data_IF_166653422929
#
_entry.id   IF_166653422929
#
_cell.length_a   1.000
_cell.length_b   1.000
_cell.length_c   1.000
_cell.angle_alpha   90.00
_cell.angle_beta   90.00
_cell.angle_gamma   90.00
#
_symmetry.space_group_name_H-M   'P 1'
#
loop_
_entity.id
_entity.type
_entity.pdbx_description
1 polymer ?
#
# COMPACT_ATOMS: atom_id res chain seq x y z
N UNK A 1 10.66 -62.08 15.78
CA UNK A 1 9.89 -61.55 15.66
C UNK A 1 9.16 -60.17 16.41
N UNK A 2 8.96 -59.27 16.38
CA UNK A 2 8.01 -58.82 17.32
C UNK A 2 8.64 -58.02 18.49
N UNK A 3 9.62 -56.91 18.44
CA UNK A 3 9.71 -55.90 19.14
C UNK A 3 9.74 -53.84 18.78
N UNK A 4 9.25 -54.34 17.23
CA UNK A 4 9.04 -52.90 16.89
C UNK A 4 7.73 -51.94 16.74
N UNK A 5 6.52 -52.61 17.97
CA UNK A 5 5.23 -51.37 18.09
C UNK A 5 5.43 -50.44 18.45
N UNK A 6 5.97 -50.71 19.62
CA UNK A 6 6.35 -49.65 21.14
C UNK A 6 7.56 -48.10 20.88
N UNK A 7 8.38 -48.75 20.04
CA UNK A 7 9.68 -47.67 19.19
C UNK A 7 8.40 -46.59 18.58
N UNK A 8 8.16 -47.50 17.48
CA UNK A 8 7.21 -46.28 16.31
C UNK A 8 6.86 -45.70 16.39
N UNK A 9 5.38 -45.81 18.15
CA UNK A 9 4.53 -44.81 18.20
C UNK A 9 5.43 -43.79 19.05
N UNK A 10 6.37 -43.74 20.20
CA UNK A 10 7.02 -42.93 20.34
C UNK A 10 7.53 -41.99 19.28
N UNK A 11 8.11 -42.56 18.25
CA UNK A 11 8.65 -41.84 17.09
C UNK A 11 7.83 -40.99 16.25
N UNK A 12 6.86 -41.46 16.23
CA UNK A 12 5.26 -40.64 15.19
C UNK A 12 4.86 -39.99 16.29
N UNK A 13 5.13 -39.81 17.75
CA UNK A 13 4.31 -39.17 18.57
C UNK A 13 5.47 -37.30 18.94
N UNK A 14 6.28 -37.96 18.88
CA UNK A 14 7.67 -36.93 18.37
C UNK A 14 7.31 -36.22 16.95
N UNK A 15 6.94 -36.68 16.14
CA UNK A 15 7.04 -36.28 15.19
C UNK A 15 6.00 -34.81 15.06
N UNK A 16 4.85 -36.13 15.50
CA UNK A 16 3.58 -35.08 15.58
C UNK A 16 4.00 -33.75 16.29
N UNK A 17 4.65 -33.92 17.51
CA UNK A 17 4.90 -32.81 18.35
C UNK A 17 6.30 -31.69 17.75
N UNK A 18 6.95 -31.93 16.70
CA UNK A 18 7.99 -31.37 15.61
C UNK A 18 6.90 -30.91 14.78
N UNK A 19 6.01 -31.15 14.00
CA UNK A 19 5.10 -30.50 13.33
C UNK A 19 4.15 -29.46 13.83
N UNK A 20 3.18 -29.99 15.22
CA UNK A 20 3.05 -28.65 16.08
C UNK A 20 3.98 -27.85 15.78
N UNK A 21 5.39 -27.63 16.47
CA UNK A 21 6.35 -26.64 16.58
C UNK A 21 6.44 -25.72 15.38
N UNK A 22 6.35 -26.59 14.04
CA UNK A 22 6.10 -25.69 12.58
C UNK A 22 5.30 -25.09 12.01
N UNK A 23 4.01 -25.79 12.77
CA UNK A 23 2.52 -24.88 12.54
C UNK A 23 2.89 -23.49 13.09
N UNK A 24 3.15 -23.40 14.90
CA UNK A 24 3.65 -22.11 15.20
C UNK A 24 4.46 -21.36 14.56
N UNK A 25 5.40 -21.58 13.88
CA UNK A 25 6.61 -21.05 12.89
C UNK A 25 5.71 -20.40 11.84
N UNK A 26 4.65 -20.90 11.39
CA UNK A 26 3.79 -20.43 9.93
C UNK A 26 3.06 -19.39 10.44
N UNK A 27 2.97 -19.31 11.66
CA UNK A 27 2.28 -17.93 12.46
C UNK A 27 3.20 -16.96 12.00
N UNK A 28 4.85 -17.00 11.99
CA UNK A 28 5.26 -15.61 11.57
C UNK A 28 5.31 -14.79 10.22
N UNK A 29 4.10 -14.81 9.52
CA UNK A 29 4.24 -14.84 8.01
C UNK A 29 3.14 -14.05 8.44
N UNK A 30 2.85 -12.59 9.36
CA UNK A 30 1.66 -11.57 9.12
C UNK A 30 2.70 -10.88 8.38
N UNK A 31 2.82 -10.89 6.91
CA UNK A 31 2.98 -10.56 5.66
C UNK A 31 1.64 -9.96 4.94
N UNK A 32 0.30 -10.14 5.53
CA UNK A 32 -0.52 -9.81 4.89
C UNK A 32 -1.46 -8.42 6.00
N UNK A 33 -1.04 -7.73 6.59
CA UNK A 33 -1.74 -6.60 7.08
C UNK A 33 -0.38 -5.43 7.50
N UNK A 34 0.62 -5.16 6.63
CA UNK A 34 1.44 -4.34 6.66
C UNK A 34 1.51 -3.73 4.62
N UNK A 35 0.57 -2.90 4.24
CA UNK A 35 0.62 -1.89 2.82
C UNK A 35 1.46 -1.40 3.44
N UNK A 36 2.86 -1.52 3.08
CA UNK A 36 3.80 -0.81 3.34
C UNK A 36 3.36 0.98 3.41
N UNK A 37 3.52 1.57 4.23
CA UNK A 37 2.96 3.34 4.14
C UNK A 37 3.75 4.22 2.58
N UNK A 38 4.89 4.01 2.36
CA UNK A 38 5.36 3.88 0.94
C UNK A 38 4.48 3.84 -0.52
N UNK A 39 3.92 2.04 0.02
CA UNK A 39 3.09 1.64 -1.31
C UNK A 39 1.79 2.46 -1.42
N UNK A 40 1.31 2.71 -0.17
CA UNK A 40 0.03 3.56 -0.02
C UNK A 40 0.31 4.88 -0.13
N UNK A 41 1.60 5.25 -0.52
CA UNK A 41 1.85 6.96 -0.49
C UNK A 41 2.08 6.80 -2.03
N UNK A 42 2.89 5.45 -2.64
CA UNK A 42 3.35 5.55 -4.16
C UNK A 42 2.22 5.34 -4.87
N UNK A 43 0.61 4.33 -4.38
CA UNK A 43 -0.54 4.37 -4.73
C UNK A 43 -1.39 5.50 -5.01
N UNK A 44 -1.22 6.34 -3.86
CA UNK A 44 -1.67 7.78 -4.34
C UNK A 44 -1.30 8.63 -4.94
N UNK A 45 0.23 9.11 -4.87
CA UNK A 45 0.82 9.75 -6.11
C UNK A 45 0.75 9.43 -7.59
N UNK A 46 0.40 7.89 -7.66
CA UNK A 46 -0.36 7.34 -8.95
C UNK A 46 -1.31 7.65 -9.46
N UNK A 47 -2.25 7.96 -8.20
CA UNK A 47 -3.56 8.47 -8.80
C UNK A 47 -4.10 9.80 -8.75
N UNK A 48 -3.24 11.04 -8.44
CA UNK A 48 -2.99 12.14 -8.66
C UNK A 48 -2.81 12.56 -9.80
N UNK A 49 -1.73 11.60 -10.38
CA UNK A 49 -1.05 11.41 -12.16
C UNK A 49 -2.21 11.61 -12.44
N UNK A 50 -2.78 9.85 -12.60
CA UNK A 50 -4.15 9.92 -13.47
C UNK A 50 -4.95 10.47 -12.90
N UNK A 51 -5.58 11.54 -12.16
CA UNK A 51 -6.63 12.51 -12.08
C UNK A 51 -6.10 13.47 -12.59
N UNK A 52 -4.62 14.44 -13.00
CA UNK A 52 -4.63 14.86 -13.77
C UNK A 52 -4.53 15.07 -15.09
N UNK A 53 -4.30 13.60 -15.91
CA UNK A 53 -4.18 13.42 -17.17
C UNK A 53 -5.76 13.26 -17.22
N UNK A 54 -6.86 12.68 -16.34
CA UNK A 54 -8.56 12.95 -16.69
C UNK A 54 -8.68 13.89 -16.94
N UNK A 55 -8.51 14.88 -15.98
CA UNK A 55 -8.47 16.29 -16.46
C UNK A 55 -8.08 17.06 -17.78
N UNK A 56 -6.90 16.63 -18.02
CA UNK A 56 -6.21 17.29 -19.00
C UNK A 56 -7.25 16.83 -20.35
N UNK A 57 -7.49 15.05 -20.45
CA UNK A 57 -8.56 15.04 -21.36
C UNK A 57 -9.80 15.21 -21.74
N UNK A 58 -10.59 15.67 -20.51
CA UNK A 58 -11.44 16.27 -20.38
C UNK A 58 -11.75 17.77 -20.66
N UNK A 59 -10.80 18.21 -20.71
CA UNK A 59 -10.62 19.58 -21.07
C UNK A 59 -10.74 19.77 -22.20
N UNK A 60 -9.83 18.88 -22.92
CA UNK A 60 -9.91 18.84 -24.59
C UNK A 60 -11.20 18.12 -25.25
N UNK A 61 -11.54 16.90 -24.55
CA UNK A 61 -12.95 16.96 -25.11
C UNK A 61 -14.41 17.75 -24.36
N UNK A 62 -13.99 18.84 -23.92
CA UNK A 62 -14.83 20.01 -23.11
C UNK A 62 -14.67 21.04 -24.70
N UNK A 63 -13.40 21.44 -25.09
CA UNK A 63 -12.65 21.78 -25.91
C UNK A 63 -13.19 21.99 -27.40
N UNK A 64 -13.34 20.57 -27.64
CA UNK A 64 -13.54 19.84 -28.77
C UNK A 64 -15.05 19.72 -29.03
N UNK A 65 -15.80 20.03 -28.42
CA UNK A 65 -17.41 20.55 -28.21
C UNK A 65 -18.11 18.65 -28.38
N UNK A 66 -17.10 17.65 -27.77
CA UNK A 66 -17.63 16.67 -27.57
C UNK A 66 -18.41 15.69 -26.24
N UNK A 67 -18.16 17.18 -25.45
CA UNK A 67 -18.82 16.70 -24.02
C UNK A 67 -19.10 17.97 -23.98
N UNK A 68 -20.77 18.26 -23.06
CA UNK A 68 -21.23 19.42 -23.16
C UNK A 68 -21.71 19.55 -21.27
N UNK A 69 -20.69 18.25 -20.75
CA UNK A 69 -21.05 18.56 -19.38
C UNK A 69 -19.74 19.05 -18.61
N UNK A 70 -20.64 20.33 -18.47
CA UNK A 70 -19.65 21.53 -17.82
C UNK A 70 -19.05 21.31 -16.08
N UNK A 71 -20.42 20.92 -15.79
CA UNK A 71 -20.48 20.50 -14.22
C UNK A 71 -19.54 19.20 -14.06
N UNK A 72 -19.36 18.47 -14.12
CA UNK A 72 -18.77 17.33 -14.21
C UNK A 72 -17.22 17.51 -14.87
N UNK A 73 -16.87 18.38 -15.30
CA UNK A 73 -15.57 19.38 -15.95
C UNK A 73 -15.07 19.88 -14.90
N UNK A 74 -15.73 20.96 -14.22
CA UNK A 74 -15.42 21.97 -13.07
C UNK A 74 -15.72 20.88 -11.84
N UNK A 75 -16.15 19.85 -11.49
CA UNK A 75 -15.78 18.70 -10.45
C UNK A 75 -14.67 18.32 -10.42
N UNK A 76 -14.50 17.74 -11.51
CA UNK A 76 -12.99 17.06 -11.51
C UNK A 76 -12.14 17.69 -11.57
N UNK A 77 -12.30 19.19 -12.21
CA UNK A 77 -10.93 20.44 -12.18
C UNK A 77 -10.86 20.42 -10.74
N UNK A 78 -11.72 20.57 -9.81
CA UNK A 78 -11.66 20.86 -8.36
C UNK A 78 -11.11 19.83 -7.90
N UNK A 79 -11.65 18.83 -7.91
CA UNK A 79 -10.80 17.51 -7.10
C UNK A 79 -8.89 17.18 -8.09
N UNK A 80 -8.73 17.77 -8.74
CA UNK A 80 -7.52 17.45 -9.00
C UNK A 80 -6.54 18.42 -8.39
N UNK A 81 -6.97 19.59 -8.52
CA UNK A 81 -6.37 20.62 -7.78
C UNK A 81 -6.12 20.53 -6.29
N UNK A 82 -7.38 20.28 -5.98
CA UNK A 82 -7.74 19.74 -4.41
C UNK A 82 -6.36 18.89 -4.03
N UNK A 83 -6.32 17.79 -4.96
CA UNK A 83 -5.54 16.97 -4.43
C UNK A 83 -4.20 16.56 -4.82
N UNK A 84 -3.84 17.43 -5.72
CA UNK A 84 -2.36 18.61 -6.03
C UNK A 84 -2.09 19.30 -4.64
N UNK A 85 -2.75 20.46 -4.23
CA UNK A 85 -2.68 20.91 -3.12
C UNK A 85 -1.93 19.81 -2.14
N UNK A 86 -2.90 19.25 -1.58
CA UNK A 86 -2.61 18.26 -0.58
C UNK A 86 -1.29 17.23 -1.12
N UNK A 87 -1.09 16.92 -1.80
CA UNK A 87 0.28 16.36 -2.41
C UNK A 87 1.32 17.23 -2.07
N UNK A 88 1.20 18.55 -2.70
CA UNK A 88 2.36 19.39 -2.06
C UNK A 88 2.54 19.62 -0.52
N UNK A 89 1.41 19.69 -0.31
CA UNK A 89 1.51 19.48 1.09
C UNK A 89 2.37 18.19 2.29
N UNK A 90 1.70 17.08 1.53
CA UNK A 90 2.58 15.96 1.91
C UNK A 90 3.87 16.13 1.86
N UNK A 91 4.13 16.48 0.48
CA UNK A 91 6.14 16.56 -0.03
C UNK A 91 6.55 17.85 0.70
N UNK A 92 5.63 18.52 1.07
CA UNK A 92 6.60 19.99 1.80
C UNK A 92 6.99 19.47 3.07
N UNK A 93 6.00 18.06 3.93
CA UNK A 93 6.07 17.99 5.40
C UNK A 93 6.78 16.82 5.60
N UNK A 94 7.07 15.92 4.64
CA UNK A 94 8.50 15.23 4.54
C UNK A 94 9.97 15.77 4.63
N UNK A 95 10.30 17.27 3.44
CA UNK A 95 10.87 18.01 3.85
C UNK A 95 11.23 18.47 4.74
N UNK A 96 10.20 18.59 5.97
CA UNK A 96 10.42 19.13 6.91
C UNK A 96 10.87 18.16 8.03
N UNK A 97 10.08 17.42 7.56
CA UNK A 97 10.63 16.07 8.69
C UNK A 97 12.24 15.72 8.50
N UNK A 98 12.57 15.56 7.03
CA UNK A 98 14.05 15.48 6.74
C UNK A 98 14.87 16.15 7.49
N UNK A 99 14.42 17.66 7.02
CA UNK A 99 15.44 18.76 7.62
C UNK A 99 15.84 18.91 9.28
N UNK A 100 13.95 18.15 10.15
CA UNK A 100 14.43 18.27 11.36
C UNK A 100 15.29 16.97 11.81
N UNK A 101 15.99 16.20 11.44
CA UNK A 101 16.44 14.64 11.76
C UNK A 101 17.82 15.32 11.70
N UNK A 102 17.63 16.30 10.63
CA UNK A 102 19.23 16.83 10.23
C UNK A 102 19.39 17.98 11.16
N UNK A 103 18.65 18.43 12.00
CA UNK A 103 19.08 19.94 12.58
C UNK A 103 19.04 19.16 14.43
N UNK A 104 18.94 18.15 14.79
CA UNK A 104 18.76 17.29 16.15
C UNK A 104 20.10 16.47 16.17
N UNK A 105 20.92 16.48 15.10
CA UNK A 105 22.66 15.83 15.19
C UNK A 105 23.49 16.71 15.80
N UNK A 106 23.04 17.72 16.79
CA UNK A 106 24.05 18.83 17.47
C UNK A 106 23.38 18.86 18.66
#
# INVERSE_FOLDING_TARGET
>A
MATTPLAIKAYTAANDLLNASQSISGLKNTKEATTSFSQTLSDSLGKVNALQQDNMRMIEEFASGKSQNVHELMITLQKAGLAMDMTSAVRNKVMQAYQELMRIQF
#
